data_IF_956499827553
#
_entry.id   IF_956499827553
#
_cell.length_a   1.000
_cell.length_b   1.000
_cell.length_c   1.000
_cell.angle_alpha   90.00
_cell.angle_beta   90.00
_cell.angle_gamma   90.00
#
_symmetry.space_group_name_H-M   'P 1'
#
loop_
_entity.id
_entity.type
_entity.pdbx_description
1 polymer ?
#
# COMPACT_ATOMS: atom_id res chain seq x y z
N UNK A 1 -12.81 10.58 -17.70
CA UNK A 1 -12.22 12.23 -17.21
C UNK A 1 -10.78 12.45 -17.38
N UNK A 2 -10.10 11.16 -17.43
CA UNK A 2 -8.62 11.75 -17.23
C UNK A 2 -8.23 12.20 -18.84
N UNK A 3 -8.35 11.03 -19.34
CA UNK A 3 -7.96 11.09 -20.68
C UNK A 3 -8.23 12.29 -21.51
N UNK A 4 -9.88 13.01 -21.31
CA UNK A 4 -10.41 14.28 -21.73
C UNK A 4 -9.78 14.93 -21.37
N UNK A 5 -9.12 15.47 -20.20
CA UNK A 5 -8.11 16.61 -19.86
C UNK A 5 -6.50 16.38 -20.49
N UNK A 6 -6.41 15.36 -20.93
CA UNK A 6 -4.45 14.91 -22.03
C UNK A 6 -5.23 15.66 -23.16
N UNK A 7 -6.41 15.03 -23.61
CA UNK A 7 -6.55 15.36 -25.06
C UNK A 7 -6.55 17.02 -25.69
N UNK A 8 -7.49 17.59 -24.33
CA UNK A 8 -7.28 18.88 -24.27
C UNK A 8 -5.92 20.29 -24.00
N UNK A 9 -5.28 19.36 -23.68
CA UNK A 9 -3.81 19.79 -22.96
C UNK A 9 -3.54 19.78 -24.55
N UNK A 10 -2.94 20.84 -25.39
CA UNK A 10 -2.34 21.62 -26.62
C UNK A 10 -0.41 21.28 -26.53
N UNK A 11 -0.25 20.74 -25.03
CA UNK A 11 0.92 20.53 -25.10
C UNK A 11 1.35 19.20 -24.86
N UNK A 12 0.45 17.78 -24.85
CA UNK A 12 0.54 16.94 -24.80
C UNK A 12 0.11 16.17 -25.82
N UNK A 13 1.30 15.27 -26.75
CA UNK A 13 0.63 14.10 -28.07
C UNK A 13 0.40 13.38 -27.26
N UNK A 14 -1.08 12.70 -27.20
CA UNK A 14 -0.99 11.21 -26.93
C UNK A 14 -1.54 10.52 -28.11
N UNK A 15 -0.13 9.50 -27.64
CA UNK A 15 -0.54 8.31 -29.17
C UNK A 15 -0.84 7.45 -27.95
N UNK A 16 -1.89 6.01 -29.23
CA UNK A 16 -1.76 5.01 -28.64
C UNK A 16 -1.19 3.96 -29.68
N UNK A 17 0.02 2.59 -28.61
CA UNK A 17 0.46 2.36 -29.42
C UNK A 17 0.29 1.42 -30.20
N UNK A 18 -1.13 1.01 -30.69
CA UNK A 18 -1.52 -0.10 -31.23
C UNK A 18 -2.16 0.84 -32.69
N UNK A 19 -2.43 2.16 -32.17
CA UNK A 19 -2.85 3.06 -32.98
C UNK A 19 -2.49 4.31 -33.72
N UNK A 20 -1.65 4.79 -33.73
CA UNK A 20 -0.36 5.62 -33.86
C UNK A 20 -1.33 7.16 -34.29
N UNK A 21 -2.09 7.05 -35.45
CA UNK A 21 -2.80 7.70 -35.69
C UNK A 21 -4.06 8.12 -35.95
N UNK A 22 -4.51 7.32 -34.43
CA UNK A 22 -5.32 7.84 -34.18
C UNK A 22 -5.94 9.24 -33.66
N UNK A 23 -7.18 9.71 -34.50
CA UNK A 23 -7.67 11.14 -33.89
C UNK A 23 -8.20 11.27 -32.74
N UNK A 24 -8.49 12.54 -32.41
CA UNK A 24 -8.88 12.68 -31.01
C UNK A 24 -10.33 12.14 -31.07
N UNK A 25 -10.94 11.73 -31.84
CA UNK A 25 -12.50 11.49 -31.43
C UNK A 25 -12.29 9.69 -31.44
N UNK A 26 -11.33 9.41 -32.30
CA UNK A 26 -10.92 8.04 -31.63
C UNK A 26 -10.73 7.72 -30.81
N UNK A 27 -9.48 8.32 -30.20
CA UNK A 27 -9.05 8.57 -28.62
C UNK A 27 -10.08 8.26 -27.56
N UNK A 28 -11.13 9.30 -27.42
CA UNK A 28 -12.10 9.32 -26.72
C UNK A 28 -13.37 8.18 -26.90
N UNK A 29 -13.23 7.82 -28.22
CA UNK A 29 -14.46 6.52 -28.30
C UNK A 29 -13.60 5.01 -27.61
N UNK A 30 -12.70 4.93 -27.78
CA UNK A 30 -11.52 3.78 -26.88
C UNK A 30 -12.01 4.08 -25.82
N UNK A 31 -11.73 5.22 -24.97
CA UNK A 31 -11.88 5.76 -23.67
C UNK A 31 -13.38 4.95 -22.76
N UNK A 32 -14.72 5.81 -23.85
CA UNK A 32 -15.35 4.97 -23.32
C UNK A 32 -15.74 3.73 -23.24
N UNK A 33 -14.87 3.10 -24.54
CA UNK A 33 -15.44 2.25 -24.44
C UNK A 33 -15.01 1.07 -23.60
N UNK A 34 -13.47 1.11 -23.13
CA UNK A 34 -12.75 0.55 -22.28
C UNK A 34 -13.85 1.39 -20.54
N UNK A 35 -14.17 2.32 -20.29
CA UNK A 35 -14.57 2.23 -19.73
C UNK A 35 -16.56 1.53 -19.37
N UNK A 36 -16.98 1.11 -20.14
CA UNK A 36 -18.34 0.41 -20.46
C UNK A 36 -17.73 -1.08 -20.62
N UNK A 37 -16.68 -1.61 -20.97
CA UNK A 37 -16.16 -2.67 -20.35
C UNK A 37 -15.53 -3.43 -18.80
N UNK A 38 -14.87 -2.03 -18.09
CA UNK A 38 -14.82 -2.06 -17.03
C UNK A 38 -16.08 -2.54 -16.08
N UNK A 39 -17.15 -1.44 -16.45
CA UNK A 39 -18.58 -1.64 -15.75
C UNK A 39 -19.11 -2.98 -15.97
N UNK A 40 -18.88 -3.36 -17.14
CA UNK A 40 -19.38 -4.56 -17.12
C UNK A 40 -18.65 -6.41 -16.73
N UNK A 41 -17.06 -6.11 -16.53
CA UNK A 41 -16.40 -6.74 -15.89
C UNK A 41 -16.96 -6.76 -14.39
N UNK A 42 -17.02 -5.06 -13.86
CA UNK A 42 -16.92 -5.53 -12.67
C UNK A 42 -19.05 -5.76 -11.77
N UNK A 43 -19.96 -5.53 -12.97
CA UNK A 43 -20.94 -6.04 -12.55
C UNK A 43 -20.99 -7.54 -12.65
N UNK A 44 -20.31 -8.16 -13.66
CA UNK A 44 -20.57 -9.52 -13.92
C UNK A 44 -19.67 -10.33 -12.38
N UNK A 45 -18.87 -9.66 -11.95
CA UNK A 45 -18.08 -10.12 -10.89
C UNK A 45 -18.75 -10.07 -9.57
N UNK A 46 -19.26 -8.90 -9.52
CA UNK A 46 -20.10 -9.22 -8.30
C UNK A 46 -21.20 -10.03 -7.97
N UNK A 47 -21.95 -9.86 -9.19
CA UNK A 47 -23.21 -11.12 -9.66
C UNK A 47 -22.21 -12.71 -9.61
N UNK A 48 -21.18 -12.65 -9.93
CA UNK A 48 -20.71 -14.52 -9.76
C UNK A 48 -20.48 -14.58 -8.07
N UNK A 49 -19.75 -13.31 -7.51
CA UNK A 49 -19.27 -13.61 -6.38
C UNK A 49 -20.56 -13.41 -5.27
N UNK A 50 -21.42 -12.90 -5.90
CA UNK A 50 -23.27 -13.37 -5.09
C UNK A 50 -23.65 -14.30 -5.06
N UNK A 51 -23.91 -14.95 -6.05
CA UNK A 51 -24.38 -16.44 -7.19
C UNK A 51 -23.05 -17.50 -5.73
N UNK A 52 -21.75 -16.78 -5.57
CA UNK A 52 -20.88 -17.75 -5.19
C UNK A 52 -21.16 -17.57 -3.22
N UNK A 53 -21.41 -16.66 -2.71
CA UNK A 53 -21.79 -16.93 -1.92
C UNK A 53 -22.99 -17.30 -1.20
N UNK A 54 -24.08 -17.07 -1.65
CA UNK A 54 -25.31 -17.86 -1.67
C UNK A 54 -25.39 -19.65 -1.87
N UNK A 55 -24.52 -19.80 -2.79
CA UNK A 55 -24.09 -21.52 -2.42
C UNK A 55 -23.42 -21.70 -1.96
N UNK A 56 -22.17 -20.64 -1.27
CA UNK A 56 -21.19 -20.96 -0.33
C UNK A 56 -21.25 -20.15 1.15
N UNK A 57 -22.78 -20.54 1.98
CA UNK A 57 -22.59 -19.46 3.23
C UNK A 57 -21.74 -19.47 4.23
N UNK A 58 -21.53 -20.74 4.16
CA UNK A 58 -20.33 -20.87 5.76
C UNK A 58 -18.75 -20.84 5.30
N UNK A 59 -18.58 -20.74 3.80
CA UNK A 59 -17.06 -20.12 3.26
C UNK A 59 -16.51 -18.74 3.14
N UNK A 60 -15.76 -17.88 3.84
CA UNK A 60 -15.07 -16.96 3.06
C UNK A 60 -14.01 -17.05 2.20
N UNK A 61 -14.66 -15.87 1.73
CA UNK A 61 -13.70 -15.49 0.23
C UNK A 61 -12.31 -15.34 0.98
N UNK A 62 -11.08 -15.53 0.06
CA UNK A 62 -9.36 -14.99 0.75
C UNK A 62 -8.76 -15.87 1.23
N UNK A 63 -7.89 -15.95 1.82
CA UNK A 63 -6.95 -16.81 2.34
C UNK A 63 -7.31 -17.31 3.45
N UNK A 64 -8.13 -18.39 3.55
CA UNK A 64 -7.88 -19.41 4.67
C UNK A 64 -7.27 -18.75 6.00
N UNK A 65 -5.91 -18.99 5.53
CA UNK A 65 -4.89 -18.78 7.27
C UNK A 65 -4.45 -17.31 7.20
N UNK A 66 -5.25 -16.68 6.64
CA UNK A 66 -4.62 -14.90 6.87
C UNK A 66 -5.00 -14.55 8.08
N UNK A 67 -5.53 -14.94 8.87
CA UNK A 67 -5.42 -14.72 10.50
C UNK A 67 -4.15 -15.05 10.82
N UNK A 68 -3.74 -16.35 10.69
CA UNK A 68 -2.52 -16.91 11.25
C UNK A 68 -1.09 -16.14 10.87
N UNK A 69 -1.23 -15.69 9.46
CA UNK A 69 -0.40 -15.41 8.94
C UNK A 69 -0.32 -13.85 9.16
N UNK A 70 -1.49 -13.22 9.39
CA UNK A 70 -1.39 -12.15 10.40
C UNK A 70 -0.60 -12.21 11.84
N UNK A 71 -1.53 -12.85 12.51
CA UNK A 71 -0.47 -13.33 13.91
C UNK A 71 0.84 -13.28 13.80
N UNK A 72 1.65 -13.86 12.76
CA UNK A 72 3.03 -14.11 12.77
C UNK A 72 3.51 -13.22 12.30
N UNK A 73 2.74 -12.20 11.37
CA UNK A 73 3.65 -10.75 10.96
C UNK A 73 3.46 -10.02 12.27
N UNK A 74 2.30 -10.10 13.36
CA UNK A 74 2.29 -9.05 14.10
C UNK A 74 3.42 -9.32 15.28
N UNK A 75 3.56 -11.09 15.30
CA UNK A 75 4.69 -11.31 16.26
C UNK A 75 6.10 -10.29 16.17
N UNK A 76 6.55 -10.71 14.56
CA UNK A 76 7.98 -10.83 14.07
C UNK A 76 7.83 -9.37 14.19
N UNK A 77 6.97 -8.49 13.84
CA UNK A 77 7.27 -7.06 13.75
C UNK A 77 7.30 -6.46 15.45
N UNK A 78 6.80 -7.24 16.17
CA UNK A 78 6.77 -6.49 17.97
C UNK A 78 8.47 -6.75 18.46
N UNK A 79 8.46 -8.51 18.01
CA UNK A 79 10.22 -8.74 18.47
C UNK A 79 11.14 -8.15 17.99
N UNK A 80 11.03 -7.63 16.38
CA UNK A 80 11.86 -6.61 16.21
C UNK A 80 11.63 -5.05 16.50
N UNK A 81 10.50 -4.72 16.69
CA UNK A 81 10.25 -3.27 17.52
C UNK A 81 11.01 -3.32 18.81
N UNK A 82 11.12 -4.69 19.92
CA UNK A 82 11.53 -4.59 21.34
C UNK A 82 13.37 -4.67 20.93
N UNK A 83 13.85 -5.22 20.15
CA UNK A 83 15.16 -5.36 19.38
C UNK A 83 16.18 -4.11 19.23
N UNK A 84 14.98 -3.01 18.80
CA UNK A 84 15.97 -2.09 18.46
C UNK A 84 15.08 -0.61 19.66
N UNK A 85 14.67 -1.26 20.78
CA UNK A 85 13.24 -0.67 21.37
C UNK A 85 14.73 0.03 22.11
N UNK A 86 16.09 -0.58 22.81
CA UNK A 86 17.31 0.35 22.86
C UNK A 86 17.93 1.43 22.76
N UNK A 87 17.48 1.38 21.52
CA UNK A 87 18.56 2.45 20.39
C UNK A 87 17.39 4.08 20.40
N UNK A 88 16.24 3.65 20.18
CA UNK A 88 14.85 3.99 19.85
C UNK A 88 14.57 5.18 21.03
N UNK A 89 14.24 3.92 21.49
CA UNK A 89 13.57 5.12 23.19
C UNK A 89 14.29 5.82 23.84
N UNK A 90 15.99 5.93 24.14
CA UNK A 90 16.33 7.01 24.27
C UNK A 90 16.68 8.46 23.61
N UNK A 91 16.65 7.62 22.45
CA UNK A 91 16.88 9.07 21.54
C UNK A 91 15.15 10.01 21.08
N UNK A 92 14.27 8.82 21.39
CA UNK A 92 12.83 9.51 21.56
C UNK A 92 12.56 10.36 22.92
N UNK A 93 13.21 9.63 23.84
CA UNK A 93 13.16 10.94 25.27
C UNK A 93 13.72 12.24 25.23
N UNK A 94 14.72 12.00 24.53
CA UNK A 94 15.99 13.58 24.42
C UNK A 94 14.72 13.96 23.38
N UNK A 95 13.60 13.97 23.09
CA UNK A 95 13.02 14.97 21.92
C UNK A 95 13.45 15.07 20.65
N UNK A 96 14.07 14.05 20.22
CA UNK A 96 14.37 13.88 18.47
C UNK A 96 13.26 13.46 17.40
N UNK A 97 13.44 14.02 16.69
CA UNK A 97 12.24 13.54 15.49
C UNK A 97 12.41 12.19 14.83
N UNK A 98 11.21 11.98 14.51
CA UNK A 98 11.30 10.51 14.08
C UNK A 98 12.52 10.71 12.89
N UNK A 99 12.40 11.75 11.57
CA UNK A 99 13.66 12.16 10.88
C UNK A 99 14.91 12.06 11.39
N UNK A 100 15.26 12.97 12.78
CA UNK A 100 16.72 12.76 13.42
C UNK A 100 17.21 10.87 13.80
N UNK A 101 16.29 10.50 14.53
CA UNK A 101 15.79 8.85 14.73
C UNK A 101 16.48 8.03 13.69
N UNK A 102 15.60 8.11 12.68
CA UNK A 102 16.05 7.52 11.43
C UNK A 102 16.92 7.91 10.57
N UNK A 103 18.10 9.06 10.59
CA UNK A 103 19.55 9.63 10.28
C UNK A 103 19.87 8.91 11.41
N UNK A 104 20.05 8.84 12.54
CA UNK A 104 20.79 7.95 13.11
C UNK A 104 20.94 6.42 13.20
N UNK A 105 19.94 6.07 13.18
CA UNK A 105 19.89 4.81 12.89
C UNK A 105 20.18 4.00 11.91
N UNK A 106 20.36 4.81 10.75
CA UNK A 106 21.57 4.53 9.64
C UNK A 106 22.58 4.89 9.64
N UNK A 107 22.76 5.86 10.15
CA UNK A 107 24.64 5.92 10.21
C UNK A 107 24.79 4.80 11.27
N UNK A 108 24.47 4.39 12.52
CA UNK A 108 24.68 3.13 13.08
C UNK A 108 24.68 2.09 11.91
N UNK A 109 24.51 2.06 10.99
CA UNK A 109 23.82 0.42 10.09
C UNK A 109 23.26 0.00 10.67
N UNK A 110 22.37 0.03 11.55
CA UNK A 110 21.04 0.00 12.22
C UNK A 110 19.65 -0.34 10.73
N UNK A 111 19.40 -1.97 10.45
CA UNK A 111 18.69 -1.61 9.37
C UNK A 111 17.49 -2.29 9.69
N UNK A 112 16.18 -2.11 8.93
CA UNK A 112 15.38 -2.52 9.17
C UNK A 112 14.81 -3.93 9.07
N UNK A 113 13.75 -4.18 9.78
CA UNK A 113 13.52 -6.10 9.21
C UNK A 113 13.83 -6.57 7.91
N UNK A 114 13.67 -6.14 6.80
CA UNK A 114 13.57 -6.61 5.91
C UNK A 114 15.06 -6.09 5.35
N UNK A 115 16.12 -5.16 6.00
CA UNK A 115 17.41 -5.40 5.94
C UNK A 115 17.70 -3.99 4.86
N UNK A 116 16.51 -3.05 5.03
CA UNK A 116 16.92 -1.43 4.62
C UNK A 116 17.05 -0.61 5.73
N UNK A 117 17.16 0.54 4.88
CA UNK A 117 17.12 1.63 5.32
C UNK A 117 15.79 2.27 6.39
N UNK A 118 16.37 3.03 7.40
CA UNK A 118 15.23 3.13 8.44
C UNK A 118 14.58 5.02 7.40
N UNK A 119 13.07 4.97 7.36
CA UNK A 119 12.67 6.38 6.65
C UNK A 119 12.21 6.18 8.09
N UNK A 120 11.31 7.65 8.27
CA UNK A 120 10.39 8.56 9.50
C UNK A 120 9.04 7.64 9.59
N UNK A 121 9.07 7.48 8.72
CA UNK A 121 7.72 6.53 8.96
C UNK A 121 7.52 5.14 9.49
N UNK A 122 9.13 4.56 8.98
CA UNK A 122 9.32 3.25 10.07
C UNK A 122 9.10 3.44 11.18
N UNK A 123 10.23 4.54 11.72
CA UNK A 123 10.00 5.05 13.21
C UNK A 123 9.08 4.62 13.99
N UNK A 124 7.98 6.06 13.25
CA UNK A 124 6.71 6.01 13.69
C UNK A 124 6.26 4.67 14.06
N UNK A 125 5.94 3.83 13.16
CA UNK A 125 5.63 2.99 12.89
C UNK A 125 6.04 1.70 14.11
N UNK A 126 7.56 1.59 14.05
CA UNK A 126 8.03 0.92 15.53
C UNK A 126 7.94 1.42 16.73
N UNK A 127 7.79 2.83 17.11
CA UNK A 127 7.18 3.48 18.31
C UNK A 127 6.21 2.76 18.21
N UNK A 128 5.04 2.53 17.49
CA UNK A 128 3.82 2.50 17.61
C UNK A 128 3.54 1.11 18.33
N UNK A 129 4.96 -0.02 17.57
CA UNK A 129 4.60 -1.42 18.25
C UNK A 129 5.02 -0.89 20.00
N UNK A 130 6.16 -0.74 20.14
CA UNK A 130 6.08 -0.42 21.32
C UNK A 130 5.34 0.26 22.06
N UNK A 131 4.71 1.38 22.16
CA UNK A 131 3.27 1.85 22.91
C UNK A 131 2.17 0.26 23.28
N UNK A 132 2.06 -0.40 21.89
CA UNK A 132 1.71 -1.48 22.31
C UNK A 132 1.96 -2.56 23.15
N UNK A 133 3.29 -2.94 23.13
CA UNK A 133 3.99 -3.12 24.18
C UNK A 133 3.88 -2.88 25.39
N UNK A 134 3.53 -1.47 25.54
CA UNK A 134 3.70 -0.88 27.19
C UNK A 134 5.00 -0.18 28.00
N UNK A 135 6.05 -0.09 26.59
CA UNK A 135 7.09 -0.13 26.88
C UNK A 135 7.29 2.00 26.46
N UNK A 136 6.25 2.28 26.03
CA UNK A 136 6.46 4.01 26.03
C UNK A 136 4.78 4.52 26.24
N UNK A 137 4.75 5.47 27.64
CA UNK A 137 4.07 6.16 27.54
C UNK A 137 3.11 7.13 26.26
#
# INVERSE_FOLDING_TARGET
EFIAKLVKDKNVKLRIANLPNADNFQIHLFAAMAQQEREFISIRTRSALREWKEKNPDKKLGNPKIAEINKNRKYKARQFASNVSNIILPLRKQGMTYQQIATTLNDMKVTTARGCKFYPSQVKNVIGQLRVLGQVA
#
